data_IF_084484755636
#
_entry.id   IF_084484755636
#
_cell.length_a   1.000
_cell.length_b   1.000
_cell.length_c   1.000
_cell.angle_alpha   90.00
_cell.angle_beta   90.00
_cell.angle_gamma   90.00
#
_symmetry.space_group_name_H-M   'P 1'
#
loop_
_entity.id
_entity.type
_entity.pdbx_description
1 polymer ?
#
# COMPACT_ATOMS: atom_id res chain seq x y z
N UNK A 1 -39.57 -58.23 -101.54
CA UNK A 1 -40.48 -56.77 -101.13
C UNK A 1 -38.77 -56.26 -100.71
N UNK A 2 -38.73 -55.64 -101.35
CA UNK A 2 -37.55 -54.74 -100.89
C UNK A 2 -37.67 -53.53 -99.82
N UNK A 3 -36.69 -53.67 -98.57
CA UNK A 3 -36.47 -52.13 -97.59
C UNK A 3 -35.44 -52.09 -97.72
N UNK A 4 -35.35 -50.28 -98.45
CA UNK A 4 -33.82 -49.44 -98.33
C UNK A 4 -33.78 -49.05 -97.07
N UNK A 5 -32.63 -49.30 -96.62
CA UNK A 5 -31.68 -48.74 -95.81
C UNK A 5 -31.10 -47.70 -96.11
N UNK A 6 -31.58 -46.21 -95.83
CA UNK A 6 -31.03 -44.91 -95.94
C UNK A 6 -29.73 -44.86 -94.64
N UNK A 7 -28.82 -44.89 -95.73
CA UNK A 7 -27.62 -44.46 -94.48
C UNK A 7 -27.10 -42.97 -94.65
N UNK A 8 -27.31 -42.05 -93.47
CA UNK A 8 -26.95 -41.21 -92.65
C UNK A 8 -25.68 -40.72 -92.54
N UNK A 9 -25.03 -39.94 -92.97
CA UNK A 9 -23.03 -39.91 -92.66
C UNK A 9 -23.27 -39.56 -91.23
N UNK A 10 -22.77 -39.57 -90.41
CA UNK A 10 -22.21 -39.71 -88.81
C UNK A 10 -20.98 -38.40 -88.76
N UNK A 11 -20.61 -37.46 -89.99
CA UNK A 11 -19.71 -36.95 -89.53
C UNK A 11 -20.20 -35.39 -88.81
N UNK A 12 -21.24 -35.02 -89.00
CA UNK A 12 -21.70 -33.78 -88.59
C UNK A 12 -21.36 -33.64 -86.75
N UNK A 13 -21.57 -34.28 -86.30
CA UNK A 13 -22.00 -33.71 -85.18
C UNK A 13 -20.22 -33.58 -84.27
N UNK A 14 -19.17 -34.60 -84.77
CA UNK A 14 -18.25 -33.98 -84.00
C UNK A 14 -17.33 -32.89 -84.33
N UNK A 15 -17.69 -32.53 -86.33
CA UNK A 15 -17.54 -30.85 -86.16
C UNK A 15 -18.25 -30.19 -85.68
N UNK A 16 -19.62 -29.65 -84.66
CA UNK A 16 -20.05 -29.29 -83.94
C UNK A 16 -19.43 -29.25 -82.76
N UNK A 17 -19.07 -30.53 -82.17
CA UNK A 17 -18.33 -30.46 -80.90
C UNK A 17 -16.69 -30.10 -80.53
N UNK A 18 -16.32 -30.18 -81.49
CA UNK A 18 -15.07 -29.33 -81.54
C UNK A 18 -15.16 -27.50 -81.91
N UNK A 19 -16.02 -27.16 -82.73
CA UNK A 19 -16.43 -25.78 -82.62
C UNK A 19 -17.06 -25.53 -81.33
N UNK A 20 -18.06 -26.03 -80.45
CA UNK A 20 -18.65 -25.81 -79.58
C UNK A 20 -17.31 -25.78 -78.24
N UNK A 21 -16.25 -26.96 -78.47
CA UNK A 21 -15.12 -26.41 -77.55
C UNK A 21 -13.83 -25.86 -77.57
N UNK A 22 -13.66 -25.53 -78.92
CA UNK A 22 -13.31 -24.06 -79.45
C UNK A 22 -13.51 -22.41 -78.84
N UNK A 23 -15.17 -22.66 -79.15
CA UNK A 23 -15.64 -21.26 -78.47
C UNK A 23 -15.62 -21.57 -77.16
N UNK A 24 -15.85 -22.56 -75.92
CA UNK A 24 -15.90 -22.87 -74.76
C UNK A 24 -14.61 -22.26 -74.64
N UNK A 25 -13.30 -22.69 -74.81
CA UNK A 25 -12.15 -22.73 -74.59
C UNK A 25 -11.72 -21.03 -74.73
N UNK A 26 -12.32 -20.32 -76.17
CA UNK A 26 -12.16 -18.64 -76.48
C UNK A 26 -12.46 -17.85 -75.05
N UNK A 27 -14.25 -18.45 -74.73
CA UNK A 27 -14.78 -17.65 -73.84
C UNK A 27 -13.81 -17.79 -72.44
N UNK A 28 -13.52 -19.03 -72.19
CA UNK A 28 -12.65 -19.19 -70.82
C UNK A 28 -11.48 -18.87 -71.27
N UNK A 29 -10.88 -18.46 -72.15
CA UNK A 29 -9.32 -17.35 -72.13
C UNK A 29 -9.82 -16.02 -71.97
N UNK A 30 -10.97 -15.54 -72.59
CA UNK A 30 -11.24 -14.55 -72.24
C UNK A 30 -11.49 -13.88 -71.13
N UNK A 31 -12.26 -14.81 -70.35
CA UNK A 31 -12.81 -14.89 -68.72
C UNK A 31 -11.40 -14.57 -67.68
N UNK A 32 -10.26 -15.46 -68.16
CA UNK A 32 -9.39 -14.88 -67.64
C UNK A 32 -8.30 -14.00 -67.81
N UNK A 33 -8.26 -13.55 -68.71
CA UNK A 33 -7.77 -12.48 -69.27
C UNK A 33 -8.02 -10.88 -69.05
N UNK A 34 -9.59 -10.84 -68.84
CA UNK A 34 -10.73 -10.07 -68.32
C UNK A 34 -10.18 -9.94 -66.78
N UNK A 35 -10.45 -11.33 -66.00
CA UNK A 35 -10.18 -11.27 -64.49
C UNK A 35 -8.34 -10.87 -64.24
N UNK A 36 -7.26 -11.22 -64.90
CA UNK A 36 -6.13 -10.77 -64.76
C UNK A 36 -6.30 -9.14 -65.35
N UNK A 37 -7.10 -8.61 -66.29
CA UNK A 37 -6.90 -6.73 -66.51
C UNK A 37 -7.41 -6.40 -65.21
N UNK A 38 -8.87 -7.17 -64.36
CA UNK A 38 -9.46 -6.61 -63.45
C UNK A 38 -8.79 -6.35 -62.38
N UNK A 39 -7.84 -7.94 -62.13
CA UNK A 39 -6.42 -7.51 -60.49
C UNK A 39 -5.46 -6.49 -60.99
N UNK A 40 -4.87 -6.29 -61.88
CA UNK A 40 -4.16 -5.17 -62.62
C UNK A 40 -4.79 -3.81 -62.53
N UNK A 41 -5.97 -3.53 -62.89
CA UNK A 41 -5.92 -2.31 -62.79
C UNK A 41 -6.69 -2.20 -61.46
N UNK A 42 -7.63 -3.23 -60.61
CA UNK A 42 -7.35 -3.09 -58.87
C UNK A 42 -5.90 -2.57 -58.35
N UNK A 43 -4.67 -3.73 -58.37
CA UNK A 43 -3.51 -3.53 -57.99
C UNK A 43 -3.20 -1.83 -57.90
N UNK A 44 -3.17 -1.52 -59.59
CA UNK A 44 -3.02 -0.03 -60.30
C UNK A 44 -3.72 1.16 -59.51
N UNK A 45 -4.88 1.31 -58.95
CA UNK A 45 -5.70 1.76 -58.49
C UNK A 45 -5.53 1.81 -56.85
N UNK A 46 -4.99 0.45 -56.38
CA UNK A 46 -4.96 0.51 -54.84
C UNK A 46 -2.94 1.17 -54.59
N UNK A 47 -2.54 1.05 -55.70
CA UNK A 47 -0.86 1.54 -55.78
C UNK A 47 -0.82 2.82 -55.33
N UNK A 48 -2.20 3.30 -56.29
CA UNK A 48 -2.04 4.66 -56.66
C UNK A 48 -2.94 5.54 -56.11
N UNK A 49 -3.66 5.21 -54.81
CA UNK A 49 -4.27 5.30 -54.02
C UNK A 49 -3.43 6.60 -53.38
N UNK A 50 -4.22 7.80 -53.85
CA UNK A 50 -3.23 9.08 -52.00
C UNK A 50 -4.00 8.92 -50.95
N UNK A 51 -2.40 8.95 -50.52
CA UNK A 51 -2.59 8.08 -49.23
C UNK A 51 -3.04 10.07 -48.39
N UNK A 52 -4.64 9.74 -47.69
CA UNK A 52 -4.81 10.81 -46.58
C UNK A 52 -4.09 11.34 -45.87
N UNK A 53 -3.84 13.05 -45.77
CA UNK A 53 -3.45 13.44 -44.43
C UNK A 53 -4.27 13.66 -43.48
N UNK A 54 -4.03 13.12 -42.05
CA UNK A 54 -4.27 13.41 -41.65
C UNK A 54 -3.55 14.60 -40.52
N UNK A 55 -4.15 15.40 -39.65
CA UNK A 55 -3.62 16.54 -38.80
C UNK A 55 -3.70 15.76 -37.29
N UNK A 56 -2.02 15.66 -37.17
CA UNK A 56 -2.09 15.14 -35.55
C UNK A 56 -1.13 15.73 -35.10
N UNK A 57 -1.11 16.12 -33.69
CA UNK A 57 -0.19 16.27 -32.44
C UNK A 57 1.01 15.42 -32.31
N UNK A 58 1.79 16.21 -32.36
CA UNK A 58 3.22 15.65 -32.52
C UNK A 58 4.27 16.22 -31.41
N UNK A 59 4.84 15.35 -30.65
CA UNK A 59 5.64 15.55 -29.56
C UNK A 59 6.97 15.26 -29.60
N UNK A 60 8.16 16.43 -29.42
CA UNK A 60 9.47 15.61 -29.49
C UNK A 60 9.51 14.84 -28.06
N UNK A 61 10.08 13.51 -28.09
CA UNK A 61 10.83 13.28 -27.10
C UNK A 61 12.25 12.91 -26.71
N UNK A 62 12.52 12.71 -25.62
CA UNK A 62 14.07 12.89 -25.32
C UNK A 62 13.98 12.33 -24.02
N UNK A 63 15.33 11.43 -23.72
CA UNK A 63 15.45 10.51 -23.26
C UNK A 63 15.23 11.60 -21.40
N UNK A 64 14.74 11.54 -20.31
CA UNK A 64 14.63 11.96 -19.31
C UNK A 64 14.60 11.07 -18.09
N UNK A 65 14.24 11.36 -16.89
CA UNK A 65 14.78 10.63 -15.52
C UNK A 65 13.46 10.91 -15.32
N UNK A 66 13.07 9.17 -14.64
CA UNK A 66 11.73 8.18 -14.41
C UNK A 66 11.81 8.22 -13.16
N UNK A 67 10.93 8.66 -12.04
CA UNK A 67 11.00 8.02 -10.80
C UNK A 67 9.74 7.01 -10.21
N UNK A 68 10.06 5.74 -10.52
CA UNK A 68 8.40 5.13 -10.43
C UNK A 68 7.91 5.30 -9.09
N UNK A 69 7.08 5.48 -8.82
CA UNK A 69 6.15 5.50 -7.61
C UNK A 69 5.19 3.28 -7.10
N UNK A 70 5.27 3.04 -5.84
CA UNK A 70 4.48 2.11 -5.59
C UNK A 70 3.39 2.83 -4.64
N UNK A 71 2.08 2.93 -5.75
CA UNK A 71 0.65 3.54 -4.87
C UNK A 71 0.56 2.16 -3.91
N UNK A 72 0.03 2.25 -2.23
CA UNK A 72 -0.51 1.62 -1.74
C UNK A 72 -1.18 2.38 -0.65
N UNK A 73 -1.80 1.51 0.46
CA UNK A 73 -2.48 2.36 1.41
C UNK A 73 -2.67 2.41 2.37
N UNK A 74 -2.29 2.64 3.46
CA UNK A 74 -1.30 2.85 4.99
C UNK A 74 -2.33 3.45 6.33
N UNK A 75 -2.40 2.61 7.29
CA UNK A 75 -3.03 3.13 8.59
C UNK A 75 -2.27 4.00 9.32
N UNK A 76 -2.52 5.55 9.69
CA UNK A 76 -1.93 6.06 10.94
C UNK A 76 -1.98 6.05 11.65
N UNK A 77 -0.66 5.23 12.91
CA UNK A 77 -0.61 5.50 14.32
C UNK A 77 0.43 6.53 14.67
N UNK A 78 0.25 6.86 16.45
CA UNK A 78 0.57 7.17 16.60
C UNK A 78 2.26 6.51 17.35
N UNK A 79 3.28 7.20 17.59
CA UNK A 79 4.61 6.50 18.06
C UNK A 79 4.23 5.84 19.01
N UNK A 80 3.67 5.49 20.41
CA UNK A 80 2.71 5.00 21.49
C UNK A 80 1.40 5.46 21.66
N UNK A 81 0.66 4.11 21.35
CA UNK A 81 -1.01 4.25 22.21
C UNK A 81 -1.35 3.55 22.50
N UNK A 82 -1.91 3.31 24.14
CA UNK A 82 -2.39 2.71 25.00
C UNK A 82 -3.75 2.84 25.27
N UNK A 83 -4.51 1.87 24.56
CA UNK A 83 -6.29 1.81 25.69
C UNK A 83 -6.05 0.97 27.39
N UNK A 84 -5.94 2.39 28.09
CA UNK A 84 -5.67 2.25 29.30
C UNK A 84 -7.01 1.81 30.32
N UNK A 85 -7.27 0.23 31.07
CA UNK A 85 -8.39 0.04 31.49
C UNK A 85 -7.80 -0.38 33.09
N UNK A 86 -9.04 -0.38 33.84
CA UNK A 86 -9.31 -1.07 35.08
C UNK A 86 -8.24 -2.28 35.59
N UNK A 87 -7.24 -2.29 36.27
CA UNK A 87 -6.52 -3.58 36.58
C UNK A 87 -7.26 -4.25 37.67
N UNK A 88 -8.34 -3.88 37.97
CA UNK A 88 -8.99 -4.43 39.72
C UNK A 88 -10.28 -3.90 39.63
N UNK A 89 -11.08 -4.19 39.88
CA UNK A 89 -12.82 -4.22 40.25
C UNK A 89 -12.84 -3.19 41.54
N UNK A 90 -13.77 -2.19 41.05
CA UNK A 90 -13.63 -1.18 41.78
C UNK A 90 -14.73 -0.48 41.94
N UNK A 91 -14.98 1.09 42.65
CA UNK A 91 -15.59 1.80 42.40
C UNK A 91 -14.33 3.34 42.10
N UNK A 92 -14.62 3.95 41.22
CA UNK A 92 -14.22 5.35 40.50
C UNK A 92 -14.14 6.18 41.92
N UNK A 93 -13.36 6.81 42.54
CA UNK A 93 -13.47 7.58 43.53
C UNK A 93 -13.00 8.85 42.91
N UNK A 94 -11.97 9.03 42.39
CA UNK A 94 -11.23 10.66 41.19
C UNK A 94 -11.34 10.04 40.09
N UNK A 95 -11.20 11.38 39.41
CA UNK A 95 -11.05 11.33 37.82
C UNK A 95 -10.62 12.69 37.34
N UNK A 96 -8.99 12.79 37.76
CA UNK A 96 -7.91 13.93 37.59
C UNK A 96 -7.89 14.43 36.26
N UNK A 97 -7.72 13.64 35.38
CA UNK A 97 -7.60 14.21 33.72
C UNK A 97 -8.65 14.29 33.35
N UNK A 98 -8.43 15.76 32.84
CA UNK A 98 -10.01 16.20 31.43
C UNK A 98 -9.47 15.62 30.23
N UNK A 99 -10.87 15.71 29.33
CA UNK A 99 -10.89 15.41 28.16
C UNK A 99 -9.78 16.24 26.86
N UNK A 100 -9.18 14.78 26.61
CA UNK A 100 -8.03 16.16 25.64
C UNK A 100 -6.58 17.08 26.45
N UNK A 101 -6.64 16.78 27.78
CA UNK A 101 -5.39 17.11 28.15
C UNK A 101 -3.83 16.14 28.06
N UNK A 102 -2.98 17.29 28.09
CA UNK A 102 -2.09 16.60 28.05
C UNK A 102 -1.74 15.43 29.40
N UNK A 103 -0.16 15.09 29.62
CA UNK A 103 0.04 13.95 30.73
C UNK A 103 1.28 13.45 30.50
N UNK A 104 1.67 13.59 31.41
CA UNK A 104 3.19 12.96 31.74
C UNK A 104 3.12 11.31 32.16
N UNK A 105 3.93 11.16 31.44
CA UNK A 105 4.36 9.23 32.53
C UNK A 105 4.28 9.44 33.78
N UNK A 106 3.72 8.38 34.60
CA UNK A 106 2.98 8.40 35.92
C UNK A 106 2.35 9.48 36.25
N UNK A 107 1.62 10.44 35.86
CA UNK A 107 0.52 11.22 36.07
C UNK A 107 -0.73 10.57 36.48
N UNK A 108 -1.11 10.04 37.70
CA UNK A 108 -2.54 9.99 38.20
C UNK A 108 -3.62 10.24 37.34
N UNK A 109 -4.41 9.16 36.74
CA UNK A 109 -5.25 9.94 35.80
C UNK A 109 -6.84 9.62 36.62
N UNK A 110 -6.95 8.31 36.90
CA UNK A 110 -8.14 8.06 37.85
C UNK A 110 -7.83 7.14 38.50
N UNK A 111 -8.71 7.41 40.08
CA UNK A 111 -8.06 6.61 41.38
C UNK A 111 -9.66 5.85 41.28
N UNK A 112 -9.56 4.47 41.70
CA UNK A 112 -10.70 3.35 42.31
C UNK A 112 -10.39 3.81 43.77
N UNK A 113 -11.52 3.69 44.70
CA UNK A 113 -11.56 3.32 45.96
C UNK A 113 -10.82 2.36 46.79
N UNK A 114 -9.68 2.68 47.78
CA UNK A 114 -8.73 2.31 48.24
C UNK A 114 -8.54 2.33 49.65
N UNK A 115 -9.69 2.64 50.52
CA UNK A 115 -10.18 3.14 51.85
C UNK A 115 -9.40 1.98 52.59
N UNK A 116 -10.03 0.55 52.19
CA UNK A 116 -9.80 -0.77 53.16
C UNK A 116 -8.07 -1.01 52.76
N UNK A 117 -7.79 -0.94 51.74
CA UNK A 117 -6.40 -1.61 51.55
C UNK A 117 -5.17 -0.35 52.15
N UNK A 118 -5.64 0.85 52.40
CA UNK A 118 -4.70 2.00 52.81
C UNK A 118 -4.83 1.50 54.40
N UNK A 119 -6.06 1.69 55.31
CA UNK A 119 -6.16 1.18 56.04
C UNK A 119 -5.81 -0.18 56.71
N UNK A 120 -5.49 -0.97 55.85
CA UNK A 120 -4.88 -2.42 55.79
C UNK A 120 -3.39 -2.60 55.93
N UNK A 121 -3.06 -1.51 55.14
CA UNK A 121 -1.44 -1.16 54.92
C UNK A 121 -1.15 -0.51 55.90
N UNK A 122 -1.74 0.78 56.74
CA UNK A 122 -1.23 1.02 57.69
C UNK A 122 -1.04 0.14 59.03
N UNK A 123 -2.31 -0.35 59.26
CA UNK A 123 -2.06 -1.54 60.46
C UNK A 123 -0.92 -2.53 60.13
N UNK A 124 -0.47 -3.26 59.14
CA UNK A 124 0.66 -3.66 58.70
C UNK A 124 1.81 -3.12 59.34
N UNK A 125 2.17 -1.88 58.34
CA UNK A 125 3.32 -0.85 59.33
C UNK A 125 3.35 -0.56 60.58
N UNK A 126 2.18 -0.49 61.33
CA UNK A 126 2.46 -0.58 62.76
C UNK A 126 2.90 -1.77 63.58
N UNK A 127 2.50 -2.33 62.90
CA UNK A 127 2.89 -4.23 62.83
C UNK A 127 4.27 -4.46 62.63
N UNK A 128 4.81 -3.82 61.43
CA UNK A 128 6.08 -4.72 61.10
C UNK A 128 7.29 -3.39 61.96
N UNK A 129 6.93 -2.44 62.85
CA UNK A 129 7.37 -1.65 63.54
C UNK A 129 8.10 -2.64 65.22
N UNK A 130 6.68 -3.34 65.58
CA UNK A 130 6.90 -4.16 66.52
C UNK A 130 7.77 -5.46 66.41
N UNK A 131 7.66 -6.22 65.32
CA UNK A 131 8.30 -7.30 64.56
C UNK A 131 9.66 -6.81 64.25
N UNK A 132 9.95 -5.69 64.08
CA UNK A 132 11.80 -4.70 63.60
C UNK A 132 12.33 -4.90 64.83
N UNK A 133 11.64 -4.24 65.58
CA UNK A 133 11.94 -4.29 67.40
C UNK A 133 12.28 -5.59 67.72
N UNK A 134 11.87 -6.72 67.85
CA UNK A 134 11.68 -7.94 68.56
C UNK A 134 12.89 -8.41 68.14
N UNK A 135 13.02 -8.15 66.39
CA UNK A 135 14.14 -8.83 65.98
C UNK A 135 15.50 -8.44 65.92
N UNK A 136 15.31 -6.96 66.19
CA UNK A 136 17.00 -6.42 66.88
C UNK A 136 17.22 -6.48 68.03
N UNK A 137 16.34 -6.93 69.03
CA UNK A 137 16.68 -7.26 70.29
C UNK A 137 17.10 -8.82 70.29
N UNK A 138 16.75 -9.48 69.74
CA UNK A 138 17.42 -10.86 69.75
C UNK A 138 18.70 -11.27 68.63
N UNK A 139 19.06 -10.35 68.13
CA UNK A 139 20.22 -9.96 67.30
C UNK A 139 21.07 -9.75 68.24
N UNK A 140 21.00 -8.61 69.02
CA UNK A 140 21.79 -8.19 69.87
C UNK A 140 21.93 -8.96 70.89
N UNK A 141 21.17 -10.00 71.40
CA UNK A 141 21.25 -10.75 72.47
C UNK A 141 21.88 -11.99 71.89
N UNK A 142 21.63 -12.69 71.20
CA UNK A 142 22.11 -13.89 70.17
C UNK A 142 24.07 -13.97 70.13
N UNK A 143 24.22 -12.96 70.28
CA UNK A 143 25.84 -12.73 70.40
C UNK A 143 26.38 -12.93 72.05
N UNK A 144 25.34 -12.92 73.02
CA UNK A 144 25.86 -13.29 74.85
C UNK A 144 25.53 -14.90 74.77
N UNK A 145 24.75 -15.45 73.90
CA UNK A 145 24.31 -17.01 74.07
C UNK A 145 22.60 -16.74 74.67
N UNK A 146 22.17 -15.35 75.18
CA UNK A 146 20.80 -15.19 76.39
C UNK A 146 19.88 -15.58 75.37
N UNK A 147 19.97 -15.97 73.90
CA UNK A 147 18.29 -16.15 73.09
C UNK A 147 18.98 -17.41 72.14
N UNK A 148 18.38 -18.55 71.66
CA UNK A 148 18.28 -19.51 71.01
C UNK A 148 18.25 -19.35 69.11
N UNK A 149 19.34 -19.84 69.05
CA UNK A 149 19.46 -19.64 67.18
C UNK A 149 17.88 -20.05 66.54
N UNK A 150 17.08 -20.34 66.72
CA UNK A 150 15.79 -21.06 66.40
C UNK A 150 14.88 -19.66 67.06
N UNK A 151 15.09 -19.19 68.04
CA UNK A 151 13.81 -17.74 68.44
C UNK A 151 14.71 -16.60 67.92
N UNK A 152 15.84 -16.31 67.39
CA UNK A 152 16.38 -15.21 66.55
C UNK A 152 15.65 -15.49 65.05
N UNK A 153 15.81 -16.86 64.26
CA UNK A 153 15.53 -17.20 62.98
C UNK A 153 13.96 -17.28 63.25
N UNK A 154 13.29 -17.37 64.08
CA UNK A 154 11.62 -17.13 64.52
C UNK A 154 11.35 -15.74 64.32
N UNK A 155 12.18 -14.67 65.06
CA UNK A 155 11.64 -13.47 65.00
C UNK A 155 11.71 -12.76 63.56
N UNK A 156 12.97 -13.42 62.74
CA UNK A 156 13.47 -12.98 61.64
C UNK A 156 12.46 -12.83 60.55
N UNK A 157 12.41 -14.34 60.32
CA UNK A 157 11.06 -14.62 59.16
C UNK A 157 9.72 -13.99 59.67
N UNK A 158 9.76 -13.78 61.08
CA UNK A 158 8.22 -13.20 61.19
C UNK A 158 8.19 -11.41 60.67
N UNK A 159 8.99 -10.70 61.17
CA UNK A 159 9.64 -9.61 60.47
C UNK A 159 9.52 -9.33 58.90
N UNK A 160 10.37 -10.43 57.87
CA UNK A 160 10.49 -10.67 56.82
C UNK A 160 8.94 -10.86 56.28
N UNK A 161 8.26 -11.90 56.81
CA UNK A 161 7.20 -11.96 55.74
C UNK A 161 5.95 -10.88 56.32
N UNK A 162 6.44 -9.79 57.34
CA UNK A 162 4.97 -8.97 57.42
C UNK A 162 5.92 -7.99 56.98
N UNK A 163 6.54 -7.58 56.48
CA UNK A 163 7.42 -6.77 55.25
C UNK A 163 6.96 -6.92 53.85
N UNK A 164 6.94 -8.27 53.75
CA UNK A 164 6.57 -8.69 52.47
C UNK A 164 5.08 -8.23 52.09
N UNK A 165 4.22 -8.79 53.62
CA UNK A 165 3.22 -8.58 53.41
C UNK A 165 2.32 -6.74 53.05
N UNK A 166 3.53 -5.81 53.35
CA UNK A 166 3.28 -3.96 53.25
C UNK A 166 3.60 -4.17 51.71
N UNK A 167 4.39 -5.13 51.09
CA UNK A 167 4.93 -5.05 49.55
C UNK A 167 3.63 -5.31 48.63
N UNK A 168 3.16 -6.13 49.37
CA UNK A 168 2.19 -6.65 48.72
C UNK A 168 0.85 -6.28 48.74
N UNK A 169 0.32 -5.42 49.81
CA UNK A 169 -0.68 -4.32 50.24
C UNK A 169 -0.42 -2.93 49.11
N UNK A 170 0.74 -2.57 48.80
CA UNK A 170 1.22 -1.26 48.31
C UNK A 170 0.97 -1.59 46.62
N UNK A 171 1.00 -2.90 46.51
CA UNK A 171 1.11 -3.09 44.59
C UNK A 171 -0.69 -3.57 44.79
N UNK A 172 -1.28 -3.93 45.73
CA UNK A 172 -2.78 -3.65 45.79
C UNK A 172 -3.66 -2.20 45.07
N UNK A 173 -2.59 -1.48 46.05
CA UNK A 173 -3.32 0.24 46.14
C UNK A 173 -3.01 0.58 45.01
N UNK A 174 -1.38 0.28 44.24
CA UNK A 174 -0.83 0.56 43.08
C UNK A 174 -1.81 0.34 41.67
N UNK A 175 -2.50 -0.96 41.79
CA UNK A 175 -3.16 -1.60 40.69
C UNK A 175 -4.94 -0.90 40.76
N UNK A 176 -5.36 -0.11 41.91
CA UNK A 176 -6.15 0.66 42.41
C UNK A 176 -5.63 2.10 41.50
N UNK A 177 -4.95 2.22 40.73
CA UNK A 177 -4.43 3.67 40.64
C UNK A 177 -4.36 3.50 38.65
N UNK A 178 -5.03 4.53 37.86
CA UNK A 178 -4.56 4.33 36.76
C UNK A 178 -3.83 5.47 36.54
N UNK A 179 -2.27 5.36 36.22
CA UNK A 179 -1.32 6.15 35.48
C UNK A 179 -1.15 5.83 33.92
N UNK A 180 -0.82 6.85 34.01
CA UNK A 180 0.04 7.52 32.31
C UNK A 180 1.27 6.58 32.11
N UNK A 181 1.04 5.53 31.13
CA UNK A 181 2.64 4.57 30.69
C UNK A 181 3.71 5.75 30.22
N UNK A 182 3.21 6.74 29.15
CA UNK A 182 4.26 7.54 28.68
C UNK A 182 3.83 8.90 28.44
N UNK A 183 4.47 9.89 27.91
CA UNK A 183 3.99 11.28 28.02
C UNK A 183 3.09 11.15 26.84
N UNK A 184 1.78 12.19 26.47
CA UNK A 184 1.34 11.72 25.23
C UNK A 184 -0.04 13.41 25.82
N UNK A 185 -1.51 12.59 24.54
CA UNK A 185 -2.52 13.09 25.04
C UNK A 185 -3.84 12.22 25.80
N UNK A 186 -4.71 12.60 26.57
CA UNK A 186 -5.44 12.12 26.90
C UNK A 186 -7.04 11.98 25.75
N UNK A 187 -6.96 11.03 25.69
CA UNK A 187 -8.65 11.01 24.77
C UNK A 187 -10.02 11.26 25.65
N UNK A 188 -10.98 10.60 25.61
CA UNK A 188 -12.09 10.94 26.25
C UNK A 188 -12.24 9.81 27.50
N UNK A 189 -12.38 10.50 28.59
CA UNK A 189 -12.42 9.48 29.99
C UNK A 189 -13.90 8.79 29.82
N UNK A 190 -13.90 7.57 29.85
CA UNK A 190 -15.14 6.37 29.59
C UNK A 190 -15.70 6.32 31.54
N UNK A 191 -15.73 6.55 32.23
CA UNK A 191 -15.41 6.83 33.40
C UNK A 191 -16.29 7.64 34.36
N UNK A 192 -17.19 8.18 34.91
CA UNK A 192 -17.41 8.75 35.76
C UNK A 192 -17.43 8.61 37.56
N UNK A 193 -17.18 9.48 38.36
CA UNK A 193 -16.68 9.23 39.96
C UNK A 193 -17.99 8.78 40.28
N UNK A 194 -17.96 7.80 40.90
CA UNK A 194 -18.58 6.57 41.55
C UNK A 194 -19.23 5.44 41.08
N UNK A 195 -18.85 4.99 39.56
CA UNK A 195 -19.08 4.42 39.13
C UNK A 195 -18.44 3.28 39.47
N UNK A 196 -18.95 2.10 39.35
CA UNK A 196 -18.43 0.64 39.75
C UNK A 196 -18.34 0.36 38.72
N UNK A 197 -16.24 0.05 38.12
CA UNK A 197 -15.86 -1.11 37.02
C UNK A 197 -15.36 -2.43 37.33
N UNK A 198 -15.32 -2.94 36.51
CA UNK A 198 -14.54 -4.27 36.77
C UNK A 198 -13.06 -4.57 35.59
N UNK A 199 -12.51 -5.55 36.45
CA UNK A 199 -11.07 -5.90 35.86
C UNK A 199 -11.59 -5.89 34.09
N UNK A 200 -10.99 -4.55 33.51
CA UNK A 200 -10.44 -4.76 32.28
C UNK A 200 -10.86 -3.43 31.66
N UNK A 201 -12.02 -3.01 32.08
CA UNK A 201 -12.74 -2.00 31.82
C UNK A 201 -12.11 -0.86 31.39
N UNK A 202 -12.37 -0.49 30.26
CA UNK A 202 -11.87 0.80 28.93
C UNK A 202 -12.07 2.02 30.35
N UNK A 203 -10.85 3.08 30.60
CA UNK A 203 -11.30 3.90 31.43
C UNK A 203 -10.38 5.16 30.15
N UNK A 204 -9.34 5.16 30.00
CA UNK A 204 -8.92 6.17 28.83
C UNK A 204 -8.06 6.05 28.12
N UNK A 205 -8.21 6.16 26.81
CA UNK A 205 -6.97 5.67 25.55
C UNK A 205 -5.94 7.28 25.94
N UNK A 206 -4.59 6.93 25.94
CA UNK A 206 -3.43 7.64 25.76
C UNK A 206 -2.56 7.89 24.98
N UNK A 207 -1.92 9.06 23.65
CA UNK A 207 -1.45 8.60 23.00
C UNK A 207 -0.53 9.90 22.50
N UNK A 208 1.10 9.15 22.44
CA UNK A 208 1.85 10.05 22.01
C UNK A 208 2.31 10.22 20.48
N UNK A 209 1.87 11.77 20.46
CA UNK A 209 2.11 12.01 18.81
C UNK A 209 2.95 12.90 18.52
N UNK A 210 3.90 12.72 19.14
CA UNK A 210 5.87 13.63 18.94
C UNK A 210 5.94 12.95 17.92
N UNK A 211 5.44 11.93 17.48
CA UNK A 211 6.19 10.85 16.13
C UNK A 211 5.06 10.12 15.29
N UNK A 212 4.38 10.45 14.45
CA UNK A 212 2.96 9.79 13.70
C UNK A 212 4.06 8.73 12.98
N UNK A 213 3.58 7.62 12.58
CA UNK A 213 3.56 6.67 11.74
C UNK A 213 2.92 6.28 11.12
N UNK A 214 3.25 5.36 9.78
CA UNK A 214 1.93 4.49 9.02
C UNK A 214 2.22 3.55 8.85
N UNK A 215 1.68 2.27 8.94
CA UNK A 215 1.98 0.68 8.19
C UNK A 215 1.41 0.93 7.02
N UNK A 216 2.12 0.19 6.24
CA UNK A 216 1.26 -0.16 4.97
C UNK A 216 2.03 -1.45 4.50
N UNK A 217 1.49 -2.33 3.51
CA UNK A 217 2.23 -3.48 3.01
C UNK A 217 1.88 -3.46 1.27
N UNK A 218 3.42 -3.84 1.58
CA UNK A 218 3.69 -3.69 -0.15
C UNK A 218 4.18 -5.73 -0.93
N UNK A 219 4.08 -5.87 -2.08
CA UNK A 219 4.24 -6.96 -2.36
C UNK A 219 5.71 -7.70 -2.59
N UNK A 220 5.72 -8.92 -2.29
CA UNK A 220 7.46 -9.43 -1.98
C UNK A 220 8.18 -9.25 -3.01
N UNK A 221 7.23 -9.63 -4.02
CA UNK A 221 8.45 -8.59 -5.61
C UNK A 221 8.98 -7.18 -5.60
N UNK A 222 8.80 -6.89 -5.05
CA UNK A 222 9.01 -5.31 -4.74
C UNK A 222 9.70 -4.82 -3.83
N UNK A 223 10.06 -5.94 -2.89
CA UNK A 223 11.26 -5.70 -1.62
C UNK A 223 12.42 -5.34 -1.87
N UNK A 224 13.18 -5.73 -3.01
CA UNK A 224 14.43 -5.78 -3.36
C UNK A 224 14.99 -4.15 -3.70
N UNK A 225 13.11 -3.22 -4.32
CA UNK A 225 13.00 -1.77 -4.76
C UNK A 225 12.72 -1.05 -3.18
N UNK A 226 12.94 -1.74 -2.38
CA UNK A 226 12.37 -0.71 -1.16
C UNK A 226 13.99 -0.83 0.41
N UNK A 227 14.19 0.62 0.78
CA UNK A 227 14.96 0.61 1.24
C UNK A 227 14.76 1.77 2.16
N UNK A 228 15.29 1.77 3.88
CA UNK A 228 15.03 2.49 4.90
C UNK A 228 15.49 3.59 4.37
N UNK A 229 15.04 4.69 4.97
CA UNK A 229 15.24 6.49 4.26
C UNK A 229 14.14 6.70 2.89
N UNK A 230 13.84 5.88 2.48
CA UNK A 230 12.94 6.26 1.07
C UNK A 230 12.09 7.01 1.47
N UNK A 231 11.98 8.10 0.29
CA UNK A 231 10.41 9.07 0.28
C UNK A 231 9.65 8.14 0.41
N UNK A 232 8.65 8.51 1.11
CA UNK A 232 7.23 8.08 1.18
C UNK A 232 6.02 9.73 1.04
N UNK A 233 5.22 9.53 0.34
CA UNK A 233 4.45 10.97 -0.07
C UNK A 233 3.08 10.32 0.33
N UNK A 234 2.41 10.85 1.20
CA UNK A 234 0.90 10.55 1.55
C UNK A 234 0.12 11.55 1.49
N UNK A 235 -1.39 10.97 1.13
CA UNK A 235 -2.32 11.84 1.00
C UNK A 235 -3.60 11.14 1.98
N UNK A 236 -4.50 12.10 2.23
CA UNK A 236 -5.92 11.85 3.58
C UNK A 236 -6.94 12.54 2.97
N UNK A 237 -8.22 11.65 2.68
CA UNK A 237 -9.33 11.87 2.60
C UNK A 237 -9.76 13.24 3.36
N UNK A 238 -9.83 12.94 4.62
CA UNK A 238 -9.90 14.13 5.86
C UNK A 238 -9.34 15.13 5.44
N UNK A 239 -7.81 15.43 4.60
CA UNK A 239 -7.25 16.65 4.46
C UNK A 239 -7.27 16.77 3.23
N UNK A 240 -8.44 17.11 2.03
CA UNK A 240 -8.39 17.05 0.71
C UNK A 240 -7.58 18.12 0.05
N UNK A 241 -6.23 17.72 -0.56
CA UNK A 241 -5.43 19.00 -0.98
C UNK A 241 -3.86 19.23 -0.44
N UNK A 242 -3.67 18.78 0.67
CA UNK A 242 -2.58 18.24 1.91
C UNK A 242 -1.85 17.08 1.06
N UNK A 243 -0.55 17.11 1.25
CA UNK A 243 0.73 16.13 1.03
C UNK A 243 1.30 16.03 2.42
N UNK A 244 1.49 14.59 2.56
CA UNK A 244 2.23 14.93 4.25
C UNK A 244 3.73 13.90 3.70
N UNK A 245 4.74 14.62 4.12
CA UNK A 245 5.87 13.70 3.99
C UNK A 245 6.44 12.95 5.07
N UNK A 246 6.53 11.68 4.39
CA UNK A 246 7.13 10.57 5.32
C UNK A 246 8.38 9.71 4.72
N UNK A 247 9.24 9.18 5.66
CA UNK A 247 10.31 8.23 5.13
C UNK A 247 10.08 6.77 5.66
N UNK A 248 10.58 5.59 4.98
CA UNK A 248 10.90 4.45 5.90
C UNK A 248 11.88 4.61 6.14
N UNK A 249 11.07 3.68 7.79
CA UNK A 249 12.30 3.54 8.78
C UNK A 249 11.86 2.09 9.63
N UNK A 250 11.34 1.36 8.63
CA UNK A 250 11.13 -0.26 9.20
C UNK A 250 10.51 -0.81 8.14
N UNK A 251 11.41 -1.86 7.55
CA UNK A 251 10.63 -3.80 6.61
C UNK A 251 10.56 -4.36 7.61
N UNK A 252 9.42 -5.53 7.76
CA UNK A 252 9.11 -6.37 8.26
C UNK A 252 10.08 -7.55 7.82
N UNK A 253 11.09 -8.34 8.43
CA UNK A 253 11.83 -9.27 7.81
C UNK A 253 11.22 -10.41 7.70
N UNK A 254 9.82 -10.50 8.07
CA UNK A 254 9.22 -11.60 7.68
C UNK A 254 7.94 -11.32 6.48
N UNK A 255 8.48 -12.24 5.15
CA UNK A 255 6.49 -11.98 4.43
C UNK A 255 5.67 -13.01 5.28
N UNK A 256 4.49 -11.98 4.98
CA UNK A 256 3.21 -12.90 5.65
C UNK A 256 2.51 -13.99 3.74
N UNK A 257 2.79 -15.14 4.86
CA UNK A 257 2.99 -16.65 3.52
C UNK A 257 1.36 -16.44 3.00
N UNK A 258 0.26 -16.24 3.80
CA UNK A 258 -0.93 -15.77 3.82
C UNK A 258 -1.43 -15.07 2.65
N UNK A 259 -0.57 -14.26 1.98
CA UNK A 259 -0.68 -13.08 1.23
C UNK A 259 0.06 -12.18 0.48
N UNK A 260 1.43 -13.04 0.49
CA UNK A 260 2.19 -12.58 0.10
C UNK A 260 2.77 -10.83 0.27
N UNK A 261 2.34 -10.70 1.01
CA UNK A 261 2.98 -8.85 1.19
C UNK A 261 4.19 -8.56 2.42
N UNK A 262 4.99 -7.72 2.43
CA UNK A 262 5.53 -7.24 3.56
C UNK A 262 5.12 -5.99 4.59
N UNK A 263 5.35 -5.97 5.39
CA UNK A 263 4.86 -5.16 5.95
C UNK A 263 5.83 -4.18 6.42
N UNK A 264 5.55 -2.71 5.74
CA UNK A 264 6.24 -1.72 5.75
C UNK A 264 6.08 -0.55 6.83
N UNK A 265 7.05 0.15 7.66
CA UNK A 265 6.27 1.56 8.23
C UNK A 265 7.79 2.62 8.34
N UNK A 266 6.41 3.49 7.57
CA UNK A 266 7.27 5.32 7.37
C UNK A 266 6.78 5.55 8.56
N UNK A 267 8.03 6.94 8.71
CA UNK A 267 7.88 8.02 10.11
C UNK A 267 7.02 9.12 9.50
N UNK A 268 6.53 10.14 9.41
CA UNK A 268 5.98 11.41 9.35
C UNK A 268 7.17 12.31 9.77
N UNK A 269 7.10 13.63 8.74
CA UNK A 269 7.90 14.54 9.02
C UNK A 269 7.13 15.13 10.36
N UNK A 270 7.69 15.61 11.49
CA UNK A 270 7.23 16.37 12.53
C UNK A 270 5.81 17.32 12.68
N UNK A 271 6.28 18.15 11.27
CA UNK A 271 5.18 18.87 10.75
C UNK A 271 4.01 18.61 10.52
N UNK A 272 4.42 17.58 9.96
CA UNK A 272 2.71 16.92 8.59
C UNK A 272 2.47 15.98 9.89
N UNK A 273 2.91 14.85 10.48
CA UNK A 273 2.30 14.74 11.31
C UNK A 273 1.41 14.80 12.73
N UNK A 274 1.95 16.12 12.91
CA UNK A 274 0.99 16.76 14.08
C UNK A 274 -0.31 17.04 13.40
N UNK A 275 -0.49 17.32 11.94
CA UNK A 275 -1.96 16.92 11.17
C UNK A 275 -2.85 16.02 11.37
N UNK A 276 -1.86 15.11 11.26
CA UNK A 276 -2.81 13.56 11.18
C UNK A 276 -3.38 13.04 13.13
N UNK A 277 -4.36 11.76 12.46
CA UNK A 277 -4.85 11.66 13.74
C UNK A 277 -4.77 9.95 13.37
N UNK A 278 -4.52 9.26 14.58
CA UNK A 278 -4.24 7.89 14.72
C UNK A 278 -5.84 7.24 14.33
N UNK A 279 -5.46 6.10 13.13
CA UNK A 279 -7.25 5.70 12.95
C UNK A 279 -7.37 6.19 11.53
N UNK A 280 -6.23 6.70 10.68
CA UNK A 280 -6.79 7.64 9.81
C UNK A 280 -6.03 7.12 8.37
N UNK A 281 -6.87 6.82 7.39
CA UNK A 281 -6.67 5.86 6.21
C UNK A 281 -5.68 7.20 4.67
N UNK A 282 -4.90 6.51 4.70
CA UNK A 282 -3.79 7.29 3.51
C UNK A 282 -3.83 6.51 2.37
N UNK A 283 -3.46 7.65 1.38
CA UNK A 283 -2.64 7.14 0.35
C UNK A 283 -1.37 7.26 0.15
N UNK A 284 -0.54 6.34 -0.18
CA UNK A 284 0.49 6.16 0.10
C UNK A 284 1.44 6.06 -1.79
N UNK A 285 2.49 7.18 -1.75
CA UNK A 285 2.87 6.75 -3.03
C UNK A 285 4.50 6.86 -2.61
N UNK A 286 5.42 5.73 -2.69
CA UNK A 286 6.39 5.27 -2.40
C UNK A 286 7.21 5.39 -3.17
N UNK A 287 8.37 6.44 -3.53
CA UNK A 287 9.28 6.70 -4.33
C UNK A 287 10.55 5.65 -4.74
N UNK A 288 10.43 5.19 -6.00
CA UNK A 288 11.36 4.40 -6.48
C UNK A 288 12.73 4.96 -6.72
N UNK A 289 13.90 4.43 -6.64
CA UNK A 289 15.34 4.88 -7.32
C UNK A 289 14.65 5.28 -8.84
N UNK A 290 15.31 6.64 -9.04
CA UNK A 290 14.92 7.10 -10.16
C UNK A 290 16.21 6.36 -10.90
N UNK A 291 15.57 6.21 -12.51
CA UNK A 291 16.26 5.48 -13.39
C UNK A 291 16.29 6.75 -14.44
N UNK A 292 17.44 6.58 -15.12
CA UNK A 292 17.98 7.93 -16.15
C UNK A 292 17.70 7.51 -17.30
N UNK A 293 17.70 8.02 -18.33
CA UNK A 293 17.78 7.50 -19.90
C UNK A 293 16.38 6.96 -20.45
N UNK A 294 15.21 7.49 -19.73
CA UNK A 294 14.02 6.46 -19.51
C UNK A 294 13.24 7.34 -21.02
N UNK A 295 12.61 6.45 -21.66
CA UNK A 295 11.93 7.55 -22.81
C UNK A 295 10.53 7.61 -22.29
N UNK A 296 9.81 8.66 -21.65
CA UNK A 296 8.56 9.24 -21.54
C UNK A 296 7.48 9.31 -22.62
N UNK A 297 6.41 8.85 -22.67
CA UNK A 297 5.99 9.41 -23.44
C UNK A 297 4.01 9.00 -22.72
N UNK A 298 3.50 10.67 -23.27
CA UNK A 298 1.71 10.24 -22.73
C UNK A 298 1.17 8.99 -23.06
N UNK A 299 0.28 8.43 -22.27
CA UNK A 299 -0.61 7.15 -22.60
C UNK A 299 -1.69 7.65 -24.05
N UNK A 300 -2.01 8.48 -24.27
CA UNK A 300 -2.41 8.87 -25.39
C UNK A 300 -2.15 8.89 -26.77
N UNK A 301 -0.77 8.42 -26.49
CA UNK A 301 -0.01 8.15 -28.06
C UNK A 301 0.53 6.27 -28.09
N UNK A 302 0.09 5.90 -27.09
CA UNK A 302 0.51 4.60 -27.55
C UNK A 302 -1.11 3.56 -27.29
N UNK A 303 -1.33 2.74 -28.52
CA UNK A 303 -1.82 2.31 -29.28
C UNK A 303 -2.17 0.57 -28.76
N UNK A 304 -3.50 -0.13 -28.24
CA UNK A 304 -3.32 -0.97 -27.31
C UNK A 304 -4.35 -1.89 -28.26
N UNK A 305 -3.84 -3.45 -28.88
CA UNK A 305 -4.45 -3.91 -29.44
C UNK A 305 -4.28 -5.27 -29.49
N UNK A 306 -4.26 -6.37 -29.83
CA UNK A 306 -4.62 -8.00 -29.49
C UNK A 306 -3.02 -8.48 -30.38
N UNK A 307 -2.16 -7.53 -30.84
CA UNK A 307 -0.78 -7.89 -30.94
C UNK A 307 0.09 -7.60 -30.24
N UNK A 308 -0.37 -6.27 -29.31
CA UNK A 308 0.88 -5.66 -28.23
C UNK A 308 0.78 -4.43 -28.38
N UNK A 309 1.56 -3.63 -28.13
CA UNK A 309 1.51 -2.50 -28.19
C UNK A 309 2.31 -1.34 -29.03
N UNK A 310 1.84 -0.27 -29.70
CA UNK A 310 2.03 0.36 -30.77
C UNK A 310 2.18 1.55 -30.27
N UNK A 311 3.10 2.44 -31.22
CA UNK A 311 3.21 4.00 -31.08
C UNK A 311 3.49 4.47 -32.56
N UNK A 312 2.74 5.77 -32.95
CA UNK A 312 3.59 6.21 -34.07
C UNK A 312 4.71 7.12 -34.18
N UNK A 313 6.05 7.31 -34.75
CA UNK A 313 6.76 8.17 -35.13
C UNK A 313 6.83 8.86 -36.44
N UNK A 314 7.40 10.13 -36.15
CA UNK A 314 6.74 10.92 -37.74
C UNK A 314 8.24 11.06 -38.04
N UNK A 315 8.36 10.73 -39.15
CA UNK A 315 9.87 10.61 -39.96
C UNK A 315 9.75 11.61 -40.75
N UNK A 316 10.92 11.82 -42.01
CA UNK A 316 10.48 13.03 -42.76
C UNK A 316 9.73 12.35 -44.17
N UNK A 317 9.36 12.82 -44.98
CA UNK A 317 9.35 12.20 -45.95
C UNK A 317 10.43 11.75 -47.29
N UNK A 318 10.25 11.05 -48.08
CA UNK A 318 11.02 10.40 -49.36
C UNK A 318 11.07 11.41 -50.29
N UNK A 319 11.93 11.24 -51.34
CA UNK A 319 11.59 12.16 -52.20
C UNK A 319 10.59 11.63 -52.97
N UNK A 320 10.42 10.38 -53.39
CA UNK A 320 9.23 9.98 -53.66
C UNK A 320 7.69 10.41 -53.27
N UNK A 321 7.59 10.18 -51.85
CA UNK A 321 6.45 10.69 -51.36
C UNK A 321 6.23 12.26 -51.58
N UNK A 322 7.46 13.09 -51.60
CA UNK A 322 7.40 14.27 -51.75
C UNK A 322 6.46 14.74 -53.09
N UNK A 323 7.11 13.78 -54.48
CA UNK A 323 7.13 13.65 -55.57
C UNK A 323 5.36 13.67 -56.01
N UNK A 324 5.02 12.21 -55.28
CA UNK A 324 3.41 11.74 -55.19
C UNK A 324 2.54 12.59 -54.67
N UNK A 325 3.03 13.72 -53.77
CA UNK A 325 1.91 15.14 -52.88
C UNK A 325 1.88 15.85 -54.20
N UNK A 326 2.67 16.12 -54.95
CA UNK A 326 2.90 16.86 -56.30
C UNK A 326 3.86 18.34 -55.98
N UNK A 327 4.99 18.16 -55.22
CA UNK A 327 5.75 18.46 -54.96
C UNK A 327 5.92 19.56 -53.37
N UNK A 328 7.78 20.04 -53.29
CA UNK A 328 7.66 20.08 -51.87
C UNK A 328 7.00 21.59 -51.16
N UNK A 329 6.66 22.29 -52.05
CA UNK A 329 5.56 23.03 -51.50
C UNK A 329 4.17 22.96 -50.63
N UNK A 330 3.69 21.99 -51.35
CA UNK A 330 2.54 20.72 -50.84
C UNK A 330 3.01 19.52 -49.66
N UNK A 331 4.34 19.42 -49.36
CA UNK A 331 5.07 18.79 -48.59
C UNK A 331 5.08 19.23 -47.51
N UNK A 332 5.06 20.49 -47.30
CA UNK A 332 5.50 21.82 -46.25
C UNK A 332 4.38 21.19 -45.15
N UNK A 333 5.31 21.23 -44.08
CA UNK A 333 4.60 20.18 -42.54
C UNK A 333 4.19 19.41 -42.68
N UNK A 334 4.53 18.13 -43.87
CA UNK A 334 3.95 16.45 -43.81
C UNK A 334 5.21 16.05 -43.29
N UNK A 335 4.23 14.84 -42.69
CA UNK A 335 5.63 13.66 -41.81
C UNK A 335 5.28 12.29 -42.27
N UNK A 336 5.68 11.05 -42.31
CA UNK A 336 5.49 10.37 -42.63
C UNK A 336 5.29 9.65 -41.66
N UNK A 337 4.05 8.89 -41.04
CA UNK A 337 3.69 7.99 -39.62
C UNK A 337 4.27 6.89 -39.87
N UNK A 338 5.04 6.41 -39.29
CA UNK A 338 5.57 4.73 -39.06
C UNK A 338 4.84 4.61 -37.54
N UNK A 339 4.42 3.40 -37.61
CA UNK A 339 3.70 2.54 -36.71
C UNK A 339 5.25 1.78 -36.13
N UNK A 340 5.77 1.84 -34.90
CA UNK A 340 6.69 1.11 -33.75
C UNK A 340 6.15 0.22 -33.09
N UNK A 341 6.12 -0.92 -32.56
CA UNK A 341 6.03 -2.19 -31.62
C UNK A 341 6.64 -1.44 -30.46
N UNK A 342 6.31 -1.07 -29.29
CA UNK A 342 7.15 -1.08 -27.90
C UNK A 342 6.58 -1.69 -27.02
N UNK A 343 7.38 -1.93 -25.61
CA UNK A 343 7.27 -2.52 -24.54
C UNK A 343 7.00 -1.46 -23.45
N UNK A 344 5.98 -1.11 -23.06
CA UNK A 344 5.84 -0.46 -21.77
C UNK A 344 6.36 -1.07 -20.62
N UNK A 345 7.38 -0.18 -20.02
CA UNK A 345 7.86 -0.39 -18.66
C UNK A 345 7.18 -0.18 -17.25
N UNK A 346 6.68 0.92 -17.88
CA UNK A 346 6.11 1.50 -16.42
C UNK A 346 4.62 2.20 -17.11
N UNK A 347 4.03 2.74 -15.97
CA UNK A 347 2.96 3.81 -16.30
C UNK A 347 2.13 4.26 -15.33
N UNK A 348 2.32 4.98 -15.17
CA UNK A 348 2.05 6.26 -13.77
C UNK A 348 1.21 7.61 -14.34
N UNK A 349 -0.04 8.19 -13.74
CA UNK A 349 -0.76 8.79 -14.32
C UNK A 349 -1.12 9.30 -15.74
N UNK A 350 -0.83 10.25 -16.95
CA UNK A 350 -1.00 10.20 -17.80
C UNK A 350 0.46 9.90 -18.33
N UNK A 351 0.58 9.79 -18.36
CA UNK A 351 2.66 9.06 -18.68
C UNK A 351 2.48 7.34 -18.52
#
# INVERSE_FOLDING_TARGET
>A
MSITQTNRPKRSHIFFLKLALGVFVLIFAAMIFLNQMKAKGIADFLANKPETASPVTAMTVKASEWTPIIETTGLVRPNQGAMLSAQSAGTVSKVLVQNGQSVKKGDLLVELDSSVERASLQAAQAQVVSLRQTYQRYANLAGSGAVSRQELDNAKSAYEAQAANIESLKATIERRQIVAPFDGKAGIVKVNVGQYVSNGTEIVRVEDRSSMKVDFAIAQNLLDKLHIGQKVTATADARKGETFAAKITAIEPAINSSTGLVDVQATFEPEDGAKLLSGMFTRLHVALPTEHNQVVVPQVAVSYNMYGESLYILTALSDEDIEKLGGAEKAANMYRAKSITVFTKDRQGIY
#
